data_IF_091222226093
#
_entry.id   IF_091222226093
#
_cell.length_a   1.000
_cell.length_b   1.000
_cell.length_c   1.000
_cell.angle_alpha   90.00
_cell.angle_beta   90.00
_cell.angle_gamma   90.00
#
_symmetry.space_group_name_H-M   'P 1'
#
loop_
_entity.id
_entity.type
_entity.pdbx_description
1 polymer ?
#
# COMPACT_ATOMS: atom_id res chain seq x y z
N UNK A 1 -3.37 -4.61 80.09
CA UNK A 1 -3.61 -5.28 79.46
C UNK A 1 -3.98 -5.04 77.82
N UNK A 2 -3.41 -4.80 77.01
CA UNK A 2 -3.13 -4.24 75.70
C UNK A 2 -3.37 -5.63 74.68
N UNK A 3 -4.50 -5.73 74.40
CA UNK A 3 -4.58 -7.09 72.97
C UNK A 3 -4.65 -6.52 71.87
N UNK A 4 -3.48 -6.37 70.68
CA UNK A 4 -3.32 -5.69 69.86
C UNK A 4 -4.25 -7.28 68.54
N UNK A 5 -4.92 -6.69 68.04
CA UNK A 5 -5.84 -7.69 67.12
C UNK A 5 -4.74 -7.56 65.46
N UNK A 6 -4.25 -8.58 65.29
CA UNK A 6 -3.37 -9.08 64.27
C UNK A 6 -3.95 -9.22 63.47
N UNK A 7 -4.31 -8.77 61.91
CA UNK A 7 -5.36 -9.23 61.00
C UNK A 7 -4.90 -10.49 60.50
N UNK A 8 -5.93 -11.38 59.97
CA UNK A 8 -5.60 -12.54 59.46
C UNK A 8 -5.22 -12.97 57.69
N UNK A 9 -4.15 -13.74 57.82
CA UNK A 9 -3.72 -13.95 56.55
C UNK A 9 -5.10 -14.50 55.02
N UNK A 10 -6.24 -14.22 55.43
CA UNK A 10 -7.29 -14.24 54.50
C UNK A 10 -7.64 -12.91 54.16
N UNK A 11 -7.26 -11.83 54.97
CA UNK A 11 -7.44 -10.65 54.36
C UNK A 11 -6.31 -10.09 53.59
N UNK A 12 -5.31 -10.89 53.42
CA UNK A 12 -4.39 -10.47 52.39
C UNK A 12 -4.42 -10.66 51.19
N UNK A 13 -4.93 -12.09 51.22
CA UNK A 13 -5.22 -12.54 49.85
C UNK A 13 -6.63 -12.13 48.95
N UNK A 14 -7.80 -11.20 49.55
CA UNK A 14 -8.41 -10.80 48.80
C UNK A 14 -8.22 -9.15 48.27
N UNK A 15 -7.28 -8.49 48.87
CA UNK A 15 -6.35 -7.57 47.88
C UNK A 15 -5.56 -8.51 47.27
N UNK A 16 -5.15 -8.70 46.25
CA UNK A 16 -4.36 -9.10 45.23
C UNK A 16 -5.34 -9.94 43.93
N UNK A 17 -6.63 -9.86 43.93
CA UNK A 17 -7.44 -9.80 42.93
C UNK A 17 -8.07 -8.81 42.60
N UNK A 18 -7.88 -7.86 42.31
CA UNK A 18 -8.33 -6.61 41.53
C UNK A 18 -7.20 -5.97 40.69
N UNK A 19 -6.48 -7.13 39.57
CA UNK A 19 -5.69 -6.70 38.45
C UNK A 19 -6.29 -7.29 37.16
N UNK A 20 -7.31 -7.13 37.11
CA UNK A 20 -8.57 -7.33 35.72
C UNK A 20 -7.93 -6.43 34.74
N UNK A 21 -6.59 -6.54 33.87
CA UNK A 21 -6.26 -5.76 33.04
C UNK A 21 -7.17 -5.24 32.14
N UNK A 22 -6.78 -3.91 32.41
CA UNK A 22 -7.55 -2.98 31.27
C UNK A 22 -7.52 -3.28 29.84
N UNK A 23 -8.01 -3.97 29.19
CA UNK A 23 -7.72 -4.39 27.79
C UNK A 23 -8.00 -3.21 27.05
N UNK A 24 -6.93 -2.72 26.98
CA UNK A 24 -6.65 -0.98 25.73
C UNK A 24 -7.55 -1.51 24.61
N UNK A 25 -8.36 -1.07 24.80
CA UNK A 25 -9.08 -1.43 23.22
C UNK A 25 -8.78 -0.52 21.79
N UNK A 26 -7.37 -0.20 21.81
CA UNK A 26 -7.08 0.81 20.95
C UNK A 26 -8.04 -0.11 19.35
N UNK A 27 -8.31 0.52 18.55
CA UNK A 27 -9.04 -0.33 17.67
C UNK A 27 -8.02 -0.53 16.94
N UNK A 28 -7.79 -2.26 16.85
CA UNK A 28 -6.72 -2.94 16.09
C UNK A 28 -6.92 -2.25 14.63
N UNK A 29 -5.77 -1.81 13.69
CA UNK A 29 -5.83 -1.24 12.70
C UNK A 29 -6.35 -2.29 11.73
N UNK A 30 -7.11 -2.45 10.82
CA UNK A 30 -7.76 -3.45 10.30
C UNK A 30 -6.35 -4.54 9.14
N UNK A 31 -6.32 -5.73 9.56
CA UNK A 31 -5.97 -6.58 8.80
C UNK A 31 -5.79 -6.52 7.59
N UNK A 32 -4.49 -6.32 6.87
CA UNK A 32 -4.64 -5.42 5.46
C UNK A 32 -3.82 -7.18 5.27
N UNK A 33 -4.21 -7.28 3.79
CA UNK A 33 -3.89 -8.54 3.14
C UNK A 33 -2.77 -8.42 2.36
N UNK A 34 -1.33 -8.84 2.44
CA UNK A 34 -0.39 -8.91 1.94
C UNK A 34 0.03 -9.58 0.54
N UNK A 35 0.20 -8.45 -0.30
CA UNK A 35 0.59 -9.06 -1.63
C UNK A 35 2.07 -9.86 -1.66
N UNK A 36 2.64 -10.87 -2.48
CA UNK A 36 3.89 -11.85 -2.80
C UNK A 36 4.88 -10.51 -3.15
N UNK A 37 4.60 -9.66 -3.54
CA UNK A 37 5.86 -8.89 -3.97
C UNK A 37 5.04 -7.09 -3.95
N UNK A 38 6.39 -6.41 -3.40
CA UNK A 38 6.26 -5.07 -3.05
C UNK A 38 5.87 -4.37 -4.86
N UNK A 39 4.80 -3.32 -5.23
CA UNK A 39 4.62 -2.84 -6.07
C UNK A 39 5.18 -1.25 -6.37
N UNK A 40 5.55 -0.66 -7.59
CA UNK A 40 5.33 0.82 -7.56
C UNK A 40 4.36 1.37 -9.11
N UNK A 41 4.00 2.31 -8.69
CA UNK A 41 2.69 2.66 -10.29
C UNK A 41 3.80 4.04 -10.88
N UNK A 42 3.79 3.78 -11.97
CA UNK A 42 4.84 4.93 -12.55
C UNK A 42 3.18 5.78 -13.38
N UNK A 43 3.46 7.28 -13.62
CA UNK A 43 3.35 8.07 -14.55
C UNK A 43 4.16 8.32 -15.62
N UNK A 44 4.31 8.55 -16.94
CA UNK A 44 4.98 8.96 -17.28
C UNK A 44 3.97 10.39 -18.31
N UNK A 45 4.43 11.39 -18.05
CA UNK A 45 4.05 12.50 -18.63
C UNK A 45 4.55 13.04 -20.03
N UNK A 46 3.69 13.22 -20.70
CA UNK A 46 4.54 13.37 -22.10
C UNK A 46 4.57 15.09 -22.25
N UNK A 47 5.44 15.65 -21.72
CA UNK A 47 6.42 16.81 -21.35
C UNK A 47 7.56 17.37 -22.74
N UNK A 48 7.13 18.07 -23.66
CA UNK A 48 8.38 18.30 -24.75
C UNK A 48 9.63 19.14 -24.26
N UNK A 49 9.26 19.42 -23.24
CA UNK A 49 10.10 20.71 -22.51
C UNK A 49 11.19 19.99 -21.23
N UNK A 50 10.99 18.29 -21.74
CA UNK A 50 11.65 17.52 -20.68
C UNK A 50 12.53 16.54 -21.46
N UNK A 51 13.35 15.65 -20.63
CA UNK A 51 13.66 14.71 -21.04
C UNK A 51 13.00 13.17 -20.43
N UNK A 52 13.07 12.41 -21.50
CA UNK A 52 12.37 10.84 -21.15
C UNK A 52 12.03 10.85 -20.06
N UNK A 53 13.41 10.91 -19.41
CA UNK A 53 13.81 10.08 -17.96
C UNK A 53 12.88 10.67 -16.77
N UNK A 54 12.98 12.30 -17.09
CA UNK A 54 12.36 13.03 -16.28
C UNK A 54 10.70 13.34 -16.39
N UNK A 55 10.42 12.36 -17.81
CA UNK A 55 9.04 12.23 -17.96
C UNK A 55 8.16 11.54 -17.16
N UNK A 56 8.87 10.30 -16.53
CA UNK A 56 8.93 9.13 -15.97
C UNK A 56 8.91 9.22 -14.29
N UNK A 57 7.77 9.06 -13.96
CA UNK A 57 7.71 9.58 -12.22
C UNK A 57 7.29 8.56 -11.29
N UNK A 58 7.46 8.03 -10.58
CA UNK A 58 6.82 7.10 -9.55
C UNK A 58 6.31 7.66 -8.67
N UNK A 59 4.89 7.28 -8.66
CA UNK A 59 3.68 8.11 -7.88
C UNK A 59 3.80 7.66 -6.50
N UNK A 60 3.32 6.12 -6.60
CA UNK A 60 3.38 5.58 -4.91
C UNK A 60 3.86 4.24 -5.08
N UNK A 61 4.07 3.39 -4.10
CA UNK A 61 4.19 1.68 -4.12
C UNK A 61 3.50 1.41 -2.68
N UNK A 62 3.32 0.05 -3.51
CA UNK A 62 2.46 -0.79 -2.46
C UNK A 62 2.70 -2.37 -2.62
N UNK A 63 2.40 -2.77 -1.32
CA UNK A 63 2.40 -3.94 -1.04
C UNK A 63 1.51 -5.22 -0.26
N UNK A 64 0.15 -4.17 -0.37
CA UNK A 64 -0.93 -4.90 0.09
C UNK A 64 -1.86 -4.51 -0.96
N UNK A 65 -3.09 -5.61 -0.98
CA UNK A 65 -4.39 -5.37 -1.74
C UNK A 65 -5.13 -4.21 -0.76
N UNK A 66 -5.40 -3.64 -0.16
CA UNK A 66 -5.97 -2.31 0.35
C UNK A 66 -4.94 -1.07 0.26
N UNK A 67 -3.66 -0.78 0.04
CA UNK A 67 -3.01 -0.06 -0.41
C UNK A 67 -3.31 0.09 -1.88
N UNK A 68 -3.05 -1.42 -2.66
CA UNK A 68 -3.65 -1.29 -4.46
C UNK A 68 -4.77 -0.72 -4.19
N UNK A 69 -5.85 -0.56 -3.78
CA UNK A 69 -7.15 -0.30 -4.27
C UNK A 69 -7.34 1.38 -3.42
N UNK A 70 -6.57 1.54 -2.53
CA UNK A 70 -6.67 2.90 -2.03
C UNK A 70 -5.88 3.84 -3.12
N UNK A 71 -4.77 2.99 -3.74
CA UNK A 71 -3.96 4.41 -4.40
C UNK A 71 -5.07 4.47 -6.16
N UNK A 72 -5.22 3.51 -6.45
CA UNK A 72 -6.47 3.19 -7.77
C UNK A 72 -7.43 3.64 -7.87
N UNK A 73 -8.75 3.62 -6.30
CA UNK A 73 -9.49 4.48 -6.57
C UNK A 73 -9.40 6.08 -6.62
N UNK A 74 -8.48 6.82 -6.74
CA UNK A 74 -7.84 7.70 -6.87
C UNK A 74 -6.67 8.17 -7.94
N UNK A 75 -6.65 7.33 -8.74
CA UNK A 75 -6.07 7.72 -10.27
C UNK A 75 -7.50 7.94 -10.63
N UNK A 76 -7.16 8.92 -12.17
CA UNK A 76 -7.80 8.86 -12.89
C UNK A 76 -7.47 7.65 -13.72
N UNK A 77 -8.82 7.64 -14.79
CA UNK A 77 -9.20 6.30 -15.80
C UNK A 77 -8.14 6.30 -16.42
N UNK A 78 -7.44 5.05 -17.28
CA UNK A 78 -6.58 5.35 -17.93
C UNK A 78 -7.36 5.72 -19.94
N UNK A 79 -8.82 6.06 -19.64
CA UNK A 79 -9.06 6.58 -20.94
C UNK A 79 -9.19 8.01 -20.54
N UNK A 80 -9.35 8.92 -19.96
CA UNK A 80 -8.88 10.17 -18.91
C UNK A 80 -7.72 10.70 -19.13
N UNK A 81 -6.81 9.70 -18.91
CA UNK A 81 -5.55 10.84 -19.00
C UNK A 81 -4.86 11.10 -20.43
N UNK A 82 -4.37 12.31 -20.23
CA UNK A 82 -3.29 12.57 -22.01
C UNK A 82 -3.26 12.13 -22.83
N UNK A 83 -3.14 12.17 -24.34
CA UNK A 83 -3.02 11.58 -24.92
C UNK A 83 -1.32 11.27 -25.33
N UNK A 84 -0.62 10.17 -25.20
CA UNK A 84 0.84 10.24 -25.08
C UNK A 84 1.51 10.22 -23.31
N UNK A 85 0.22 10.07 -22.43
CA UNK A 85 1.13 9.97 -20.95
C UNK A 85 0.75 8.13 -20.90
N UNK A 86 1.37 7.73 -19.87
CA UNK A 86 1.19 6.02 -19.66
C UNK A 86 1.18 5.76 -18.18
N UNK A 87 0.68 4.91 -17.96
CA UNK A 87 0.32 4.12 -16.40
C UNK A 87 1.26 3.28 -16.54
N UNK A 88 2.26 2.76 -15.84
CA UNK A 88 3.27 1.56 -15.12
C UNK A 88 3.10 1.06 -14.18
N UNK A 89 2.95 -0.25 -14.04
CA UNK A 89 2.87 -1.12 -12.46
C UNK A 89 3.95 -1.92 -13.15
N UNK A 90 4.92 -1.70 -11.68
CA UNK A 90 6.37 -2.77 -12.21
C UNK A 90 7.22 -3.35 -10.28
N UNK A 91 7.35 -4.04 -10.60
CA UNK A 91 7.62 -4.27 -8.81
C UNK A 91 8.95 -3.71 -8.33
N UNK A 92 9.09 -3.14 -6.99
CA UNK A 92 9.57 -2.45 -6.56
C UNK A 92 11.33 -2.49 -6.84
N UNK A 93 11.66 -1.37 -7.36
CA UNK A 93 13.37 -1.33 -7.44
C UNK A 93 13.37 -1.92 -8.91
N UNK A 94 12.33 -1.82 -9.40
CA UNK A 94 12.14 -2.19 -11.46
C UNK A 94 12.08 -1.04 -11.79
N UNK A 95 12.38 -0.15 -13.04
CA UNK A 95 12.06 0.92 -13.65
C UNK A 95 11.85 0.78 -14.32
N UNK A 96 10.33 1.15 -15.15
CA UNK A 96 9.90 0.49 -16.57
C UNK A 96 10.47 1.04 -17.41
N UNK A 97 11.80 0.98 -18.07
CA UNK A 97 12.64 1.60 -18.93
C UNK A 97 13.60 0.24 -19.41
N UNK A 98 13.75 0.08 -20.64
CA UNK A 98 14.15 -0.90 -21.28
C UNK A 98 16.13 -0.87 -20.62
N UNK A 99 16.50 0.17 -20.42
CA UNK A 99 17.97 0.03 -19.90
C UNK A 99 17.65 -0.80 -18.47
N UNK A 100 17.31 -0.56 -17.28
CA UNK A 100 16.92 -1.30 -16.49
C UNK A 100 17.38 -3.05 -16.75
N UNK A 101 18.40 -2.88 -15.51
CA UNK A 101 18.77 -4.66 -15.75
C UNK A 101 18.21 -5.60 -15.99
N UNK A 102 16.65 -5.78 -15.21
CA UNK A 102 15.84 -6.80 -15.24
C UNK A 102 14.70 -6.58 -16.28
N UNK A 103 15.18 -5.69 -17.62
CA UNK A 103 14.36 -5.29 -17.99
C UNK A 103 15.15 -5.58 -19.79
N UNK A 104 16.37 -5.49 -20.03
CA UNK A 104 17.04 -5.40 -20.71
C UNK A 104 17.12 -6.71 -21.89
N UNK A 105 16.58 -7.76 -21.49
CA UNK A 105 17.01 -9.49 -21.75
C UNK A 105 15.64 -9.86 -21.98
N UNK A 106 14.68 -9.12 -21.51
CA UNK A 106 12.72 -9.40 -21.76
C UNK A 106 12.46 -9.06 -22.99
N UNK A 107 10.85 -8.77 -22.36
CA UNK A 107 10.34 -8.37 -23.79
C UNK A 107 9.04 -7.94 -23.35
N UNK A 108 7.75 -7.69 -23.89
CA UNK A 108 6.50 -7.69 -24.14
C UNK A 108 5.27 -8.13 -24.66
N UNK A 109 4.22 -8.54 -24.40
CA UNK A 109 3.07 -8.78 -24.97
C UNK A 109 2.29 -7.24 -24.82
N UNK A 110 1.97 -7.38 -26.49
CA UNK A 110 1.12 -6.16 -26.79
C UNK A 110 -0.24 -6.59 -27.12
N UNK A 111 -1.08 -5.50 -26.86
CA UNK A 111 -2.49 -5.62 -27.05
C UNK A 111 -2.96 -4.29 -27.28
N UNK A 112 -3.30 -4.01 -28.69
CA UNK A 112 -3.68 -2.91 -29.12
C UNK A 112 -5.83 -3.28 -29.21
N UNK A 113 -5.77 -2.02 -28.41
CA UNK A 113 -7.42 -1.57 -28.37
C UNK A 113 -7.53 -0.81 -29.95
N UNK A 114 -8.55 -1.16 -30.21
CA UNK A 114 -8.41 -0.61 -31.64
C UNK A 114 -10.08 0.95 -31.09
N UNK A 115 -9.94 1.78 -31.24
CA UNK A 115 -10.72 2.74 -30.89
C UNK A 115 -12.59 2.18 -31.88
N UNK A 116 -12.99 1.70 -30.68
CA UNK A 116 -14.22 1.51 -31.91
C UNK A 116 -15.03 2.43 -32.38
N UNK A 117 -15.10 2.70 -33.27
CA UNK A 117 -16.43 3.41 -34.25
C UNK A 117 -17.66 2.76 -34.00
N UNK A 118 -17.51 3.96 -32.89
CA UNK A 118 -19.33 3.53 -32.24
C UNK A 118 -20.23 4.46 -33.48
N UNK A 119 -20.80 3.40 -34.10
CA UNK A 119 -21.82 4.39 -35.04
C UNK A 119 -22.47 5.41 -34.75
N UNK A 120 -22.76 6.27 -35.46
CA UNK A 120 -23.20 7.67 -35.70
C UNK A 120 -22.53 8.53 -34.76
#
# INVERSE_FOLDING_TARGET
MSVENKPSERDLEKAASSQQARTDTSPEAPLKHPLEHRWSLWYYRNDGNRSWEENLVEISSFDTVEDFWALYNHLELPSKIAQGCDYSIFKYGIKPMWEDSRNRQGGRWLIYLNKDQDGE
#
